data_IF_375268161685
#
_entry.id   IF_375268161685
#
_cell.length_a   1.000
_cell.length_b   1.000
_cell.length_c   1.000
_cell.angle_alpha   90.00
_cell.angle_beta   90.00
_cell.angle_gamma   90.00
#
_symmetry.space_group_name_H-M   'P 1'
#
loop_
_entity.id
_entity.type
_entity.pdbx_description
1 polymer ?
#
# COMPACT_ATOMS: atom_id res chain seq x y z
N UNK A 1 -0.43 16.45 5.75
CA UNK A 1 -1.17 15.86 4.32
C UNK A 1 -0.21 15.03 3.39
N UNK A 2 1.15 14.58 3.30
CA UNK A 2 1.37 13.99 2.54
C UNK A 2 1.36 12.26 3.19
N UNK A 3 1.07 12.06 4.35
CA UNK A 3 0.78 10.66 4.42
C UNK A 3 -0.67 10.30 4.31
N UNK A 4 -1.51 11.05 4.30
CA UNK A 4 -3.01 11.43 3.88
C UNK A 4 -3.30 11.04 2.36
N UNK A 5 -2.21 11.74 1.85
CA UNK A 5 -1.95 11.55 -0.18
C UNK A 5 -1.82 10.49 -0.25
N UNK A 6 -0.59 10.13 0.66
CA UNK A 6 0.50 8.59 -0.12
C UNK A 6 -1.18 7.25 0.42
N UNK A 7 -1.45 7.43 1.71
CA UNK A 7 -2.73 6.68 1.76
C UNK A 7 -3.48 6.28 0.74
N UNK A 8 -4.39 7.80 0.46
CA UNK A 8 -5.37 7.65 -0.78
C UNK A 8 -5.23 7.14 -1.91
N UNK A 9 -3.68 7.96 -2.31
CA UNK A 9 -3.05 7.45 -3.90
C UNK A 9 -3.03 5.55 -3.86
N UNK A 10 -2.44 5.13 -2.57
CA UNK A 10 -2.17 3.92 -2.66
C UNK A 10 -3.55 3.45 -2.44
N UNK A 11 -4.54 3.64 -1.69
CA UNK A 11 -5.92 2.98 -1.84
C UNK A 11 -6.75 2.79 -2.90
N UNK A 12 -6.62 3.77 -4.05
CA UNK A 12 -7.31 4.16 -5.22
C UNK A 12 -6.56 3.22 -6.10
N UNK A 13 -5.01 3.60 -6.61
CA UNK A 13 -4.26 2.12 -6.88
C UNK A 13 -4.32 0.90 -6.53
N UNK A 14 -4.63 0.43 -5.62
CA UNK A 14 -5.04 -0.63 -4.81
C UNK A 14 -6.34 -1.25 -5.33
N UNK A 15 -7.39 -0.48 -4.96
CA UNK A 15 -8.97 -1.14 -5.86
C UNK A 15 -8.51 -1.07 -6.82
N UNK A 16 -8.18 -0.36 -7.96
CA UNK A 16 -8.03 0.00 -9.57
C UNK A 16 -7.40 -1.60 -9.72
N UNK A 17 -6.12 -2.03 -9.25
CA UNK A 17 -5.82 -3.26 -9.35
C UNK A 17 -6.92 -4.52 -8.88
N UNK A 18 -7.31 -4.45 -7.76
CA UNK A 18 -8.45 -5.58 -7.50
C UNK A 18 -9.60 -5.92 -8.65
N UNK A 19 -9.90 -4.45 -8.62
CA UNK A 19 -10.98 -4.47 -9.79
C UNK A 19 -10.74 -5.30 -11.19
N UNK A 20 -9.36 -4.76 -11.42
CA UNK A 20 -8.68 -4.99 -12.90
C UNK A 20 -8.32 -6.63 -13.00
N UNK A 21 -7.58 -6.89 -11.94
CA UNK A 21 -7.67 -8.25 -11.70
C UNK A 21 -8.43 -9.69 -11.99
N UNK A 22 -9.71 -9.05 -11.61
CA UNK A 22 -10.83 -9.81 -12.08
C UNK A 22 -11.27 -9.81 -13.52
N UNK A 23 -10.80 -9.20 -14.19
CA UNK A 23 -11.21 -9.03 -15.68
C UNK A 23 -9.72 -9.50 -16.29
N UNK A 24 -8.13 -9.12 -15.88
CA UNK A 24 -7.16 -9.30 -16.48
C UNK A 24 -7.00 -10.17 -15.73
N UNK A 25 -5.73 -11.19 -16.27
CA UNK A 25 -5.25 -12.91 -15.48
C UNK A 25 -3.70 -12.40 -15.48
N UNK A 26 -3.32 -11.87 -16.43
CA UNK A 26 -1.73 -11.05 -16.47
C UNK A 26 -1.86 -9.44 -17.10
N UNK A 27 -1.35 -8.23 -15.94
CA UNK A 27 -1.47 -7.43 -16.83
C UNK A 27 0.11 -6.97 -17.47
N UNK A 28 0.52 -6.64 -18.40
CA UNK A 28 1.29 -6.16 -19.38
C UNK A 28 2.46 -7.32 -19.52
N UNK A 29 1.88 -8.41 -19.41
CA UNK A 29 2.58 -9.98 -19.22
C UNK A 29 3.80 -10.14 -18.02
N UNK A 30 3.41 -9.00 -17.09
CA UNK A 30 4.50 -9.40 -16.22
C UNK A 30 4.13 -9.46 -14.93
N UNK A 31 2.66 -8.92 -14.51
CA UNK A 31 2.08 -9.52 -13.22
C UNK A 31 0.63 -10.13 -13.43
N UNK A 32 1.27 -11.59 -12.43
CA UNK A 32 0.39 -12.45 -12.27
C UNK A 32 -1.11 -11.89 -11.53
N UNK A 33 -2.09 -11.96 -11.65
CA UNK A 33 -3.29 -11.62 -10.80
C UNK A 33 -4.43 -12.71 -10.58
N UNK A 34 -4.75 -13.09 -9.76
CA UNK A 34 -5.50 -14.17 -8.99
C UNK A 34 -6.37 -13.53 -8.09
N UNK A 35 -7.26 -14.44 -8.12
CA UNK A 35 -8.22 -14.13 -7.04
C UNK A 35 -8.21 -14.00 -5.88
N UNK A 36 -7.14 -14.42 -5.17
CA UNK A 36 -6.76 -14.33 -3.43
C UNK A 36 -5.67 -12.43 -4.03
N UNK A 37 -5.12 -12.79 -4.62
CA UNK A 37 -4.11 -11.30 -4.55
C UNK A 37 -5.17 -10.41 -4.98
N UNK A 38 -6.29 -10.62 -5.95
CA UNK A 38 -7.46 -9.12 -6.15
C UNK A 38 -8.04 -9.00 -5.12
N UNK A 39 -8.52 -9.63 -4.02
CA UNK A 39 -9.42 -9.69 -2.88
C UNK A 39 -8.42 -8.50 -1.86
N UNK A 40 -7.05 -9.34 -1.94
CA UNK A 40 -6.35 -8.81 -1.05
C UNK A 40 -6.18 -7.16 -1.45
N UNK A 41 -5.88 -7.02 -2.58
CA UNK A 41 -5.84 -5.50 -2.99
C UNK A 41 -6.91 -4.69 -2.78
N UNK A 42 -8.27 -5.25 -2.98
CA UNK A 42 -9.80 -4.56 -2.85
C UNK A 42 -9.89 -4.44 -1.40
N UNK A 43 -9.34 -5.13 -0.43
CA UNK A 43 -9.00 -4.83 1.63
C UNK A 43 -8.35 -3.94 1.47
N UNK A 44 -6.79 -3.84 0.76
CA UNK A 44 -6.10 -3.20 1.26
C UNK A 44 -6.26 -1.60 0.68
N UNK A 45 -7.03 -1.36 -0.45
CA UNK A 45 -7.39 -0.39 -1.18
C UNK A 45 -8.49 0.87 -0.42
N UNK A 46 -9.51 0.01 -0.07
CA UNK A 46 -10.36 0.53 1.39
C UNK A 46 -10.17 0.80 2.83
N UNK A 47 -8.99 0.11 2.63
CA UNK A 47 -8.53 0.71 3.89
C UNK A 47 -7.45 1.67 4.45
N UNK A 48 -7.00 1.80 3.04
CA UNK A 48 -5.97 3.31 2.56
C UNK A 48 -6.81 4.40 2.54
N UNK A 49 -7.82 4.33 1.59
CA UNK A 49 -8.98 5.07 1.17
C UNK A 49 -9.57 5.74 2.80
N UNK A 50 -9.77 4.44 3.58
CA UNK A 50 -10.42 4.71 4.90
C UNK A 50 -9.47 5.97 5.80
N UNK A 51 -7.88 4.92 5.91
CA UNK A 51 -7.35 5.76 6.62
C UNK A 51 -7.01 7.24 6.25
N UNK A 52 -6.78 7.66 4.86
CA UNK A 52 -6.58 8.84 4.36
C UNK A 52 -7.58 9.98 5.08
N UNK A 53 -8.79 9.84 5.95
CA UNK A 53 -9.43 10.49 6.60
C UNK A 53 -8.81 11.37 7.71
N UNK A 54 -7.81 10.54 8.32
CA UNK A 54 -7.19 10.72 9.92
C UNK A 54 -5.60 10.66 9.38
N UNK A 55 -4.75 12.20 9.77
CA UNK A 55 -3.27 11.82 9.47
C UNK A 55 -2.66 10.38 10.55
N UNK A 56 -3.07 10.11 11.60
CA UNK A 56 -2.46 8.96 12.70
C UNK A 56 -3.16 7.55 12.33
N UNK A 57 -4.28 7.68 11.38
CA UNK A 57 -4.42 6.25 10.25
C UNK A 57 -4.12 6.55 9.56
N UNK A 58 -3.66 7.29 8.69
CA UNK A 58 -2.98 7.21 7.44
C UNK A 58 -1.28 6.98 7.57
N UNK A 59 -0.31 7.47 8.67
CA UNK A 59 0.77 6.60 9.23
C UNK A 59 0.67 5.65 9.60
N UNK A 60 -0.22 4.71 10.33
CA UNK A 60 -0.73 3.68 10.81
C UNK A 60 -0.76 2.80 9.79
N UNK A 61 -1.30 2.92 8.74
CA UNK A 61 -1.66 2.60 7.39
C UNK A 61 -0.39 1.87 6.31
N UNK A 62 0.34 3.39 6.78
CA UNK A 62 1.47 3.15 5.42
C UNK A 62 2.36 2.37 6.20
N UNK A 63 2.33 2.16 8.04
CA UNK A 63 3.36 1.29 8.36
C UNK A 63 3.48 -0.13 8.45
N UNK A 64 1.69 -0.77 8.49
CA UNK A 64 1.77 -1.86 8.70
C UNK A 64 1.47 -1.87 7.19
N UNK A 65 0.86 -1.34 6.14
CA UNK A 65 1.35 -1.94 4.34
C UNK A 65 3.12 -1.72 4.36
N UNK A 66 4.24 -1.26 4.83
CA UNK A 66 5.20 -1.29 4.78
C UNK A 66 6.06 -2.98 5.13
N UNK A 67 5.38 -3.05 6.10
CA UNK A 67 5.94 -3.88 6.73
C UNK A 67 5.19 -5.52 6.05
N UNK A 68 3.89 -5.16 5.42
CA UNK A 68 3.27 -6.79 4.59
C UNK A 68 4.20 -6.39 4.21
N UNK A 69 4.13 -5.57 2.93
CA UNK A 69 5.36 -5.71 1.12
C UNK A 69 6.53 -5.70 1.57
N UNK A 70 7.25 -5.55 2.38
CA UNK A 70 8.76 -6.29 2.86
C UNK A 70 8.67 -7.45 2.93
N UNK A 71 7.75 -8.15 4.09
CA UNK A 71 7.49 -9.76 4.31
C UNK A 71 6.82 -10.03 2.88
N UNK A 72 6.16 -10.00 2.19
CA UNK A 72 5.78 -10.73 0.95
C UNK A 72 7.52 -10.38 -0.44
N UNK A 73 7.53 -9.03 -0.02
CA UNK A 73 8.95 -9.55 -1.07
C UNK A 73 9.98 -10.41 -0.77
N UNK A 74 10.13 -10.68 0.57
CA UNK A 74 11.02 -11.15 0.86
C UNK A 74 11.07 -12.77 0.72
N UNK A 75 9.07 -12.91 1.60
CA UNK A 75 8.66 -14.95 0.61
C UNK A 75 8.38 -14.89 -0.23
N UNK A 76 8.81 -13.75 -1.32
CA UNK A 76 8.45 -14.29 -3.11
C UNK A 76 10.44 -14.79 -3.45
N UNK A 77 11.28 -13.96 -2.45
CA UNK A 77 12.32 -14.44 -3.23
C UNK A 77 12.88 -15.73 -3.06
N UNK A 78 12.33 -16.02 -1.47
CA UNK A 78 12.88 -17.24 -0.93
C UNK A 78 12.21 -18.51 -1.36
N UNK A 79 10.42 -18.35 -1.60
CA UNK A 79 9.69 -19.44 -2.02
C UNK A 79 9.09 -19.30 -3.12
N UNK A 80 9.30 -18.68 -3.87
CA UNK A 80 8.99 -18.15 -5.49
C UNK A 80 7.21 -17.94 -5.38
N UNK A 81 6.98 -17.83 -4.56
CA UNK A 81 5.28 -17.64 -4.11
C UNK A 81 5.19 -16.62 -2.76
N UNK A 82 3.46 -16.33 -2.82
CA UNK A 82 3.41 -15.69 -1.45
C UNK A 82 2.33 -16.64 -1.33
N UNK A 83 2.85 -17.43 -0.04
CA UNK A 83 2.12 -18.17 0.40
C UNK A 83 1.27 -19.29 0.33
N UNK A 84 1.80 -19.83 -0.61
CA UNK A 84 1.31 -20.77 -2.16
C UNK A 84 -0.02 -20.67 -2.67
N UNK A 85 -0.57 -19.25 -2.47
CA UNK A 85 -1.59 -18.49 -2.93
C UNK A 85 -1.29 -17.69 -4.17
N UNK A 86 -0.17 -17.12 -4.44
CA UNK A 86 -0.33 -16.23 -5.42
C UNK A 86 1.16 -16.07 -6.23
N UNK A 87 1.36 -16.00 -7.05
CA UNK A 87 3.12 -16.53 -8.09
C UNK A 87 3.55 -15.06 -7.90
N UNK A 88 4.76 -15.76 -7.16
CA UNK A 88 5.82 -14.37 -6.43
C UNK A 88 6.67 -14.41 -8.22
N UNK A 89 6.56 -13.68 -9.14
CA UNK A 89 7.03 -13.38 -10.40
C UNK A 89 8.03 -12.27 -9.79
N UNK A 90 9.09 -12.06 -10.58
CA UNK A 90 10.21 -11.26 -10.57
C UNK A 90 9.76 -9.77 -10.33
N UNK A 91 8.93 -9.42 -11.54
CA UNK A 91 8.41 -8.10 -11.69
C UNK A 91 7.38 -7.75 -10.43
N UNK A 92 6.55 -8.98 -9.79
CA UNK A 92 5.70 -8.45 -8.81
C UNK A 92 6.83 -8.10 -7.53
N UNK A 93 7.30 -8.89 -7.50
CA UNK A 93 8.49 -9.18 -6.15
C UNK A 93 9.15 -7.74 -5.73
N UNK A 94 9.91 -6.97 -7.14
CA UNK A 94 10.49 -6.01 -6.88
C UNK A 94 9.09 -4.25 -6.94
N UNK A 95 8.11 -4.76 -6.92
CA UNK A 95 6.82 -3.77 -7.01
C UNK A 95 6.64 -3.97 -5.38
N UNK A 96 6.76 -5.14 -4.51
CA UNK A 96 6.35 -5.35 -3.50
C UNK A 96 7.36 -5.10 -2.58
N UNK A 97 8.41 -4.90 -2.85
CA UNK A 97 9.80 -4.46 -2.09
C UNK A 97 9.75 -2.78 -2.50
N UNK A 98 9.26 -2.22 -3.24
CA UNK A 98 9.69 -0.63 -3.92
C UNK A 98 7.98 -0.11 -2.95
N UNK A 99 7.10 -0.50 -3.32
CA UNK A 99 5.96 0.37 -1.86
C UNK A 99 6.18 -0.16 -0.99
N UNK A 100 6.39 -1.36 -0.57
CA UNK A 100 7.20 -1.69 0.99
C UNK A 100 8.28 -0.70 1.79
N UNK A 101 8.85 -0.03 1.17
CA UNK A 101 10.16 0.35 1.00
C UNK A 101 9.77 1.97 1.41
N UNK A 102 8.65 2.52 0.43
CA UNK A 102 8.25 3.73 0.63
C UNK A 102 7.35 4.21 1.58
N UNK A 103 6.04 2.85 1.61
CA UNK A 103 5.25 3.20 3.04
C UNK A 103 6.08 3.51 3.98
N UNK A 104 6.98 1.86 4.38
CA UNK A 104 7.84 2.27 5.96
C UNK A 104 8.54 3.83 5.26
N UNK A 105 8.82 4.53 4.53
CA UNK A 105 9.22 5.58 4.68
C UNK A 105 8.62 6.41 4.87
N UNK A 106 7.56 6.64 4.38
CA UNK A 106 6.28 7.43 5.03
C UNK A 106 6.03 7.31 6.00
N UNK A 107 5.58 6.14 6.23
CA UNK A 107 5.25 5.84 8.16
C UNK A 107 6.12 6.04 8.85
N UNK A 108 7.31 5.90 9.07
CA UNK A 108 8.46 6.04 9.90
C UNK A 108 9.31 7.37 9.97
N UNK A 109 9.48 7.93 8.78
CA UNK A 109 10.86 9.01 8.51
C UNK A 109 10.34 10.64 8.32
N UNK A 110 8.48 10.16 7.87
CA UNK A 110 8.39 11.37 6.94
C UNK A 110 7.72 12.17 8.25
N UNK A 111 7.76 12.80 8.40
CA UNK A 111 7.34 14.24 9.59
C UNK A 111 6.63 15.45 9.01
N UNK A 112 5.16 15.52 9.31
CA UNK A 112 4.46 16.23 9.00
C UNK A 112 4.49 17.74 10.28
N UNK A 113 5.43 18.89 9.67
CA UNK A 113 4.81 20.05 10.76
C UNK A 113 3.84 20.78 10.57
N UNK A 114 2.94 20.20 11.93
CA UNK A 114 1.33 21.14 11.98
C UNK A 114 1.91 22.26 11.84
N UNK A 115 0.69 23.02 10.93
CA UNK A 115 1.10 24.25 10.31
C UNK A 115 0.21 25.15 11.74
N UNK A 116 0.83 26.37 12.01
CA UNK A 116 0.53 27.52 12.91
C UNK A 116 -1.42 26.84 13.68
N UNK A 117 -0.74 26.26 14.64
CA UNK A 117 -2.20 27.02 15.65
C UNK A 117 -2.42 27.97 16.01
N UNK A 118 -3.86 28.54 15.04
CA UNK A 118 -4.11 30.00 14.93
C UNK A 118 -4.97 29.49 16.25
N UNK A 119 -4.35 29.81 17.53
CA UNK A 119 -4.58 29.65 19.34
C UNK A 119 -4.04 31.62 18.82
N UNK A 120 -5.32 32.13 19.76
CA UNK A 120 -5.23 33.58 20.43
C UNK A 120 -5.23 34.72 19.03
N UNK A 121 -6.31 35.35 18.45
CA UNK A 121 -7.14 36.21 18.83
C UNK A 121 -7.79 36.05 20.20
N UNK A 122 -7.15 36.76 20.94
CA UNK A 122 -7.63 37.44 22.11
C UNK A 122 -7.54 38.81 21.65
N UNK A 123 -8.62 39.68 22.36
CA UNK A 123 -9.18 40.93 22.55
C UNK A 123 -9.99 41.44 21.94
#
# INVERSE_FOLDING_TARGET
MAARRFAALVGIVFLFLGILGFFYSNLFGLFHLNTPQNVIHLVAGVLGLLASSYVGYAYRFAQVLGIVFLTLAVLGVLTRDTLGLMPAGLAENVLHFAVGAIALYVGYVVIESGGPSRSSRAV
#
